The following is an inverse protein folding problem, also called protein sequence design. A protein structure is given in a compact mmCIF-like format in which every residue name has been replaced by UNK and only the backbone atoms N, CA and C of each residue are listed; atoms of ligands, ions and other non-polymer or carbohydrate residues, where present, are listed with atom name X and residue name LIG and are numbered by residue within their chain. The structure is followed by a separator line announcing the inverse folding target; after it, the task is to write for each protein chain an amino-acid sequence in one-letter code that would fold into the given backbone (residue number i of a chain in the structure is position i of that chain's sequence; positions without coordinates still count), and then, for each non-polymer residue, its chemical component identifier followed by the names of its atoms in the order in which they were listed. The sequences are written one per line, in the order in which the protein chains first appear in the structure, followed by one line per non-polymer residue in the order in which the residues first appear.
data_IF_995274698375
#
_entry.id   IF_995274698375
#
_cell.length_a   1.000
_cell.length_b   1.000
_cell.length_c   1.000
_cell.angle_alpha   90.00
_cell.angle_beta   90.00
_cell.angle_gamma   90.00
#
_symmetry.space_group_name_H-M   'P 1'
#
loop_
_entity.id
_entity.type
_entity.pdbx_description
1 polymer ?
#
# COMPACT_ATOMS: atom_id res chain seq x y z
N UNK A 1 12.29 -12.73 9.73
CA UNK A 1 11.52 -13.21 9.12
C UNK A 1 10.99 -11.81 8.77
N UNK A 2 11.36 -10.60 7.06
CA UNK A 2 10.67 -10.04 6.57
C UNK A 2 9.20 -9.99 5.98
N UNK A 3 8.40 -9.05 6.06
CA UNK A 3 7.20 -9.62 4.70
C UNK A 3 7.29 -8.03 3.79
N UNK A 4 7.07 -8.28 2.65
CA UNK A 4 7.45 -7.29 1.38
C UNK A 4 5.98 -7.39 0.75
N UNK A 5 5.07 -5.83 1.01
CA UNK A 5 3.67 -6.34 0.38
C UNK A 5 3.59 -4.54 -0.39
N UNK A 6 2.65 -4.75 -1.25
CA UNK A 6 1.87 -3.42 -1.57
C UNK A 6 1.77 -2.53 -0.49
N UNK A 7 0.55 -3.13 0.33
CA UNK A 7 0.29 -2.77 1.48
C UNK A 7 -1.89 -2.01 1.29
N UNK A 8 -1.80 -1.88 -0.14
CA UNK A 8 -3.30 -1.68 -0.51
C UNK A 8 -4.61 -2.57 0.48
N UNK A 9 -4.09 -3.75 0.37
CA UNK A 9 -5.08 -4.69 1.29
C UNK A 9 -5.33 -4.48 2.69
N UNK A 10 -4.51 -3.83 3.44
CA UNK A 10 -4.53 -3.33 4.42
C UNK A 10 -5.20 -2.28 4.96
N UNK A 11 -5.68 -1.40 3.92
CA UNK A 11 -6.23 -0.55 3.82
C UNK A 11 -7.87 -0.65 4.39
N UNK A 12 -8.45 -1.52 4.87
CA UNK A 12 -10.00 -1.86 4.92
C UNK A 12 -10.55 -1.38 5.51
N UNK A 13 -10.26 -0.09 6.24
CA UNK A 13 -11.45 1.04 6.45
C UNK A 13 -11.90 2.21 5.13
N UNK A 14 -11.20 2.04 4.83
CA UNK A 14 -11.56 2.73 3.06
C UNK A 14 -12.55 1.78 2.49
N UNK A 15 -13.83 1.64 2.83
CA UNK A 15 -14.57 1.12 1.95
C UNK A 15 -14.86 1.18 0.42
N UNK A 16 -14.72 2.02 -0.51
CA UNK A 16 -15.21 2.42 -1.51
C UNK A 16 -13.80 1.95 -2.12
N UNK A 17 -12.36 2.29 -1.71
CA UNK A 17 -11.36 1.65 -2.29
C UNK A 17 -10.95 -0.05 -1.99
N UNK A 18 -11.60 -0.83 -1.34
CA UNK A 18 -11.74 -1.90 -1.08
C UNK A 18 -12.45 -2.69 -2.35
N UNK A 19 -13.74 -1.88 -2.35
CA UNK A 19 -14.82 -2.72 -3.10
C UNK A 19 -14.50 -2.40 -4.77
N UNK A 20 -13.71 -1.57 -5.15
CA UNK A 20 -12.72 -1.02 -6.28
C UNK A 20 -11.98 -1.78 -6.36
N UNK A 21 -10.78 -2.12 -5.33
CA UNK A 21 -9.69 -3.09 -5.57
C UNK A 21 -10.20 -4.37 -5.89
N UNK A 22 -11.37 -4.94 -5.41
CA UNK A 22 -11.76 -6.18 -5.70
C UNK A 22 -12.33 -6.34 -6.62
N UNK A 23 -13.01 -5.74 -7.27
CA UNK A 23 -13.68 -5.73 -8.53
C UNK A 23 -12.25 -5.65 -9.61
N UNK A 24 -11.54 -4.70 -9.67
CA UNK A 24 -9.96 -4.43 -10.55
C UNK A 24 -9.44 -6.05 -10.87
N UNK A 25 -9.61 -6.20 -9.43
CA UNK A 25 -7.99 -7.75 -9.55
C UNK A 25 -9.15 -8.76 -9.71
N UNK A 26 -10.75 -8.84 -9.80
CA UNK A 26 -11.58 -9.80 -10.36
C UNK A 26 -10.70 -10.46 -11.75
N UNK A 27 -10.45 -11.89 -11.98
CA UNK A 27 -10.14 -12.42 -12.83
C UNK A 27 -11.02 -12.04 -13.97
N UNK A 28 -12.47 -12.02 -14.42
CA UNK A 28 -13.45 -11.10 -14.97
C UNK A 28 -13.32 -9.93 -15.57
N UNK A 29 -13.07 -9.30 -14.54
CA UNK A 29 -12.94 -7.85 -14.90
C UNK A 29 -11.49 -7.87 -15.91
N UNK A 30 -10.40 -8.45 -15.12
CA UNK A 30 -9.22 -8.31 -15.61
C UNK A 30 -9.66 -8.85 -17.30
N UNK A 31 -9.70 -9.80 -17.72
CA UNK A 31 -10.22 -10.39 -18.84
C UNK A 31 -10.41 -9.83 -19.44
N UNK A 32 -11.64 -8.55 -19.44
CA UNK A 32 -12.32 -7.73 -20.05
C UNK A 32 -11.51 -6.28 -20.32
N UNK A 33 -10.93 -6.03 -19.40
CA UNK A 33 -10.13 -4.82 -19.63
C UNK A 33 -8.86 -5.20 -20.34
N UNK A 34 -8.38 -6.96 -20.42
CA UNK A 34 -7.42 -6.50 -21.59
C UNK A 34 -8.02 -7.03 -22.45
N UNK A 35 -9.05 -7.50 -23.14
CA UNK A 35 -9.11 -7.45 -24.49
C UNK A 35 -9.74 -6.14 -25.03
N UNK A 36 -9.60 -5.19 -24.54
CA UNK A 36 -9.63 -4.02 -25.04
C UNK A 36 -8.69 -3.40 -25.67
N UNK A 37 -8.93 -2.75 -26.89
CA UNK A 37 -7.35 -1.64 -27.61
C UNK A 37 -6.93 -0.81 -26.94
N UNK A 38 -5.52 -0.95 -27.27
CA UNK A 38 -4.83 -0.55 -25.90
C UNK A 38 -5.16 1.38 -25.56
N UNK A 39 -5.89 2.25 -26.44
CA UNK A 39 -6.20 3.26 -26.29
C UNK A 39 -7.43 3.65 -25.54
N UNK A 40 -8.02 2.25 -25.82
CA UNK A 40 -9.35 2.24 -24.87
C UNK A 40 -8.88 2.13 -23.08
N UNK A 41 -8.03 1.13 -23.15
CA UNK A 41 -7.44 1.06 -21.56
C UNK A 41 -6.83 2.35 -21.27
N UNK A 42 -6.29 3.33 -21.64
CA UNK A 42 -5.09 4.53 -21.32
C UNK A 42 -6.36 4.97 -20.90
N UNK A 43 -7.77 5.46 -21.99
CA UNK A 43 -8.60 6.34 -21.35
C UNK A 43 -9.07 5.79 -19.96
N UNK A 44 -9.43 4.74 -19.94
CA UNK A 44 -10.20 4.01 -18.66
C UNK A 44 -9.07 3.96 -17.49
N UNK A 45 -7.51 3.92 -17.57
CA UNK A 45 -7.17 4.19 -16.56
C UNK A 45 -6.73 5.70 -16.19
N UNK A 46 -6.91 6.75 -17.22
CA UNK A 46 -6.29 7.66 -16.68
C UNK A 46 -7.97 8.10 -15.91
N UNK A 47 -9.69 8.02 -16.90
CA UNK A 47 -10.41 8.16 -15.76
C UNK A 47 -10.63 7.68 -14.56
N UNK A 48 -10.21 6.26 -13.88
CA UNK A 48 -10.20 5.80 -12.61
C UNK A 48 -9.07 6.81 -11.93
N UNK A 49 -7.79 6.87 -12.73
CA UNK A 49 -6.68 8.01 -11.60
C UNK A 49 -7.50 9.52 -11.45
N UNK A 50 -7.96 9.91 -12.17
CA UNK A 50 -8.54 11.81 -11.91
C UNK A 50 -9.85 10.79 -10.71
N UNK A 51 -10.99 10.25 -11.14
CA UNK A 51 -11.34 9.69 -9.64
C UNK A 51 -11.04 9.45 -8.65
N UNK A 52 -10.06 8.72 -8.37
CA UNK A 52 -9.02 8.51 -7.24
C UNK A 52 -9.16 9.73 -6.36
N UNK A 53 -8.15 10.48 -7.67
CA UNK A 53 -7.62 12.10 -6.66
C UNK A 53 -8.51 12.62 -6.30
N UNK A 54 -9.86 12.71 -7.00
CA UNK A 54 -10.80 13.62 -6.73
C UNK A 54 -11.89 12.69 -4.91
N UNK A 55 -11.69 11.67 -5.01
CA UNK A 55 -12.49 10.83 -3.99
C UNK A 55 -11.46 10.93 -2.67
N UNK A 56 -9.98 10.88 -3.02
CA UNK A 56 -8.72 10.62 -1.76
C UNK A 56 -8.86 12.46 -0.87
N UNK A 57 -9.42 13.37 -1.77
CA UNK A 57 -9.05 15.00 -1.25
C UNK A 57 -10.43 15.20 -0.10
N UNK A 58 -11.45 14.09 -0.34
CA UNK A 58 -12.22 14.09 0.54
C UNK A 58 -12.43 13.79 1.68
N UNK A 59 -11.44 12.39 1.60
CA UNK A 59 -11.56 11.74 2.92
C UNK A 59 -10.35 12.23 3.84
N UNK A 60 -10.87 11.60 5.25
CA UNK A 60 -9.84 11.66 6.20
C UNK A 60 -8.74 10.76 5.80
N UNK A 61 -7.83 11.58 6.57
CA UNK A 61 -6.40 10.84 6.57
C UNK A 61 -6.47 9.58 7.37
N UNK A 62 -6.95 9.07 8.34
CA UNK A 62 -6.87 8.13 9.10
C UNK A 62 -7.50 6.75 8.09
N UNK A 63 -8.80 7.16 7.53
CA UNK A 63 -9.43 6.04 6.40
C UNK A 63 -8.47 5.48 5.58
N UNK A 64 -7.89 6.63 4.71
CA UNK A 64 -6.74 5.84 4.18
C UNK A 64 -5.52 5.41 4.30
N UNK A 65 -5.61 5.46 5.50
CA UNK A 65 -4.21 4.58 6.12
C UNK A 65 -4.50 2.94 6.15
N UNK A 66 -3.38 2.70 6.81
CA UNK A 66 -3.87 0.73 6.63
C UNK A 66 -4.53 0.92 8.42
N UNK A 67 -5.13 -0.78 8.59
CA UNK A 67 -6.08 -0.75 9.72
C UNK A 67 -5.28 -1.62 10.64
N UNK A 68 -4.56 -1.29 11.77
CA UNK A 68 -3.66 -1.84 12.79
C UNK A 68 -4.03 -3.17 12.74
N UNK A 69 -5.22 -3.61 13.10
CA UNK A 69 -5.30 -5.11 13.27
C UNK A 69 -5.43 -5.88 12.38
N UNK A 70 -5.62 -5.43 10.68
CA UNK A 70 -4.96 -6.09 10.13
C UNK A 70 -3.46 -6.48 9.55
N UNK A 71 -2.64 -4.98 10.03
CA UNK A 71 -1.41 -5.37 9.89
C UNK A 71 -0.30 -6.60 11.14
N UNK A 72 -1.29 -6.13 11.83
CA UNK A 72 -0.69 -7.78 13.27
C UNK A 72 -0.79 -8.97 12.52
N UNK A 73 -2.82 -9.18 11.84
CA UNK A 73 -3.30 -10.35 11.38
C UNK A 73 -2.38 -11.05 10.28
N UNK A 74 -1.89 -10.14 9.03
CA UNK A 74 -0.93 -10.24 8.09
C UNK A 74 0.29 -11.14 8.62
N UNK A 75 1.03 -9.92 9.84
CA UNK A 75 2.45 -10.70 9.95
C UNK A 75 2.66 -11.72 10.95
N UNK A 76 1.04 -12.17 11.51
CA UNK A 76 1.07 -13.44 12.44
C UNK A 76 0.63 -15.02 11.24
N UNK A 77 -0.13 -14.33 10.12
CA UNK A 77 0.03 -15.43 8.90
C UNK A 77 1.20 -15.67 8.01
N UNK A 78 2.16 -14.57 8.25
CA UNK A 78 3.31 -14.95 7.56
C UNK A 78 4.47 -15.19 8.24
N UNK A 79 4.04 -14.91 9.99
CA UNK A 79 5.28 -15.47 10.65
C UNK A 79 6.32 -14.88 10.82
N UNK A 80 5.74 -13.32 10.28
CA UNK A 80 6.85 -12.66 10.13
C UNK A 80 7.16 -11.12 11.49
N UNK A 81 8.04 -10.70 11.64
CA UNK A 81 8.53 -10.08 12.93
C UNK A 81 8.48 -8.07 12.13
N UNK A 82 8.88 -8.26 10.86
CA UNK A 82 8.85 -6.77 10.27
C UNK A 82 7.98 -6.95 8.83
N UNK A 83 7.11 -5.95 8.41
CA UNK A 83 6.37 -5.61 7.62
C UNK A 83 7.13 -4.11 6.88
N UNK A 84 7.34 -4.35 5.45
CA UNK A 84 7.87 -3.11 4.53
C UNK A 84 6.13 -2.90 3.48
N UNK A 85 6.13 -1.88 3.79
CA UNK A 85 4.73 -1.71 2.69
C UNK A 85 4.97 -0.08 1.92
N UNK A 86 4.55 0.46 0.73
CA UNK A 86 3.92 1.19 1.06
C UNK A 86 2.65 1.66 0.63
N UNK A 87 1.75 2.02 -0.36
CA UNK A 87 0.73 2.49 -0.81
C UNK A 87 0.20 3.70 -0.48
N UNK A 88 0.40 3.62 1.28
CA UNK A 88 0.05 5.27 1.87
C UNK A 88 0.72 6.14 1.69
N UNK A 89 1.48 6.01 0.98
CA UNK A 89 2.56 7.16 0.92
C UNK A 89 2.97 7.75 2.36
N UNK A 90 3.13 7.73 3.28
CA UNK A 90 3.90 7.86 4.66
C UNK A 90 4.68 7.32 5.43
N UNK A 91 6.10 7.97 5.00
CA UNK A 91 6.87 7.28 5.21
C UNK A 91 7.51 7.07 6.19
N UNK A 92 7.48 6.41 7.07
CA UNK A 92 7.77 6.08 8.78
C UNK A 92 8.00 4.71 8.78
N UNK A 93 8.87 4.79 10.63
CA UNK A 93 8.89 3.34 11.32
C UNK A 93 8.00 3.39 12.72
N UNK A 94 7.20 2.37 12.14
CA UNK A 94 6.30 1.58 13.52
C UNK A 94 7.11 1.04 14.39
N UNK A 95 7.24 0.85 15.63
CA UNK A 95 7.25 -0.51 16.47
C UNK A 95 6.11 -0.51 16.95
N UNK A 96 5.89 -1.83 16.78
CA UNK A 96 4.45 -2.88 17.06
C UNK A 96 4.55 -3.99 18.14
N UNK A 97 3.93 -3.64 18.84
CA UNK A 97 3.83 -5.32 19.45
C UNK A 97 3.05 -6.56 18.59
N UNK A 98 3.76 -7.89 18.24
CA UNK A 98 3.35 -9.12 18.24
C UNK A 98 2.99 -9.94 19.49
N UNK A 99 1.91 -10.50 19.74
CA UNK A 99 1.97 -11.48 20.67
C UNK A 99 2.83 -10.94 22.41
N UNK A 100 2.89 -10.30 22.49
CA UNK A 100 3.78 -9.41 23.36
C UNK A 100 5.29 -9.53 22.74
N UNK A 101 5.99 -9.50 21.57
CA UNK A 101 7.00 -9.29 21.29
C UNK A 101 7.24 -8.35 20.20
N UNK A 102 8.38 -7.24 20.66
CA UNK A 102 9.02 -6.51 18.95
C UNK A 102 8.90 -7.19 17.98
N UNK A 103 7.89 -5.77 16.99
CA UNK A 103 7.91 -6.27 15.83
C UNK A 103 7.68 -4.47 15.31
N UNK A 104 8.33 -4.70 14.20
CA UNK A 104 8.41 -3.48 12.97
C UNK A 104 7.06 -3.28 11.68
N UNK A 105 6.70 -2.06 11.59
CA UNK A 105 6.38 -2.02 10.44
C UNK A 105 7.10 -0.20 9.48
N UNK A 106 7.49 -0.83 8.07
CA UNK A 106 8.70 0.21 7.31
C UNK A 106 7.09 0.34 6.97
N UNK A 107 6.90 2.13 6.68
CA UNK A 107 6.35 2.45 5.13
C UNK A 107 7.33 3.34 4.39
N UNK A 108 7.09 2.90 3.06
CA UNK A 108 7.94 3.86 2.17
C UNK A 108 7.07 4.93 1.33
N UNK A 109 7.15 6.35 1.19
CA UNK A 109 6.90 7.40 0.50
C UNK A 109 6.80 6.99 -0.91
N UNK A 110 5.82 8.12 -1.54
CA UNK A 110 5.73 7.85 -3.10
C UNK A 110 6.88 8.53 -3.63
N UNK A 111 7.43 8.79 -5.02
CA UNK A 111 8.43 9.39 -5.53
C UNK A 111 8.13 10.57 -6.46
N UNK A 112 7.26 11.63 -5.40
CA UNK A 112 6.70 12.81 -6.19
C UNK A 112 7.88 14.27 -6.05
N UNK A 113 8.11 14.40 -4.83
CA UNK A 113 8.68 15.57 -4.53
C UNK A 113 10.50 15.12 -4.12
N UNK A 114 10.30 13.93 -3.18
CA UNK A 114 11.41 13.41 -2.91
C UNK A 114 11.22 11.84 -3.45
N UNK A 115 12.30 10.91 -3.35
CA UNK A 115 12.28 9.87 -3.60
C UNK A 115 12.87 8.84 -2.42
N UNK A 116 11.52 7.91 -1.95
CA UNK A 116 12.05 7.49 -0.56
C UNK A 116 12.77 6.06 -1.59
N UNK A 117 13.68 5.71 -0.20
CA UNK A 117 13.91 3.88 -0.66
C UNK A 117 14.34 3.57 1.08
N UNK A 118 14.49 2.14 0.96
CA UNK A 118 14.60 1.78 1.73
C UNK A 118 16.36 0.81 1.69
N UNK A 119 17.16 1.27 2.24
CA UNK A 119 18.59 0.31 2.43
C UNK A 119 18.76 -0.82 3.46
N UNK A 120 18.63 -2.52 3.43
CA UNK A 120 19.25 -3.54 4.18
C UNK A 120 20.60 -3.29 4.26
N UNK A 121 21.05 -3.62 5.17
CA UNK A 121 22.33 -4.03 5.25
C UNK A 121 22.68 -5.67 6.06
N UNK A 122 23.59 -6.06 6.84
CA UNK A 122 23.94 -7.33 7.97
C UNK A 122 23.55 -6.41 9.03
N UNK A 123 23.48 -5.51 9.23
CA UNK A 123 23.22 -5.18 10.89
C UNK A 123 21.73 -4.45 10.91
N UNK A 124 20.97 -3.60 10.02
CA UNK A 124 20.11 -2.70 9.97
C UNK A 124 19.18 -2.61 8.69
N UNK A 125 18.20 -1.65 8.83
CA UNK A 125 17.13 -0.96 7.45
C UNK A 125 17.30 0.80 7.98
N UNK A 126 18.02 1.19 6.43
CA UNK A 126 17.65 2.30 6.67
C UNK A 126 16.50 2.88 5.81
N UNK A 127 15.60 3.77 6.40
CA UNK A 127 14.61 4.48 5.42
C UNK A 127 15.01 5.79 5.09
N UNK A 128 15.29 5.86 3.97
CA UNK A 128 15.90 7.62 3.21
C UNK A 128 15.08 7.91 2.76
N UNK A 129 15.58 9.27 2.06
CA UNK A 129 14.93 9.93 0.81
C UNK A 129 16.07 10.92 0.45
N UNK A 130 15.61 11.34 -1.01
CA UNK A 130 16.15 12.27 -1.62
C UNK A 130 15.74 13.35 -2.42
N UNK A 131 16.08 14.46 -2.73
CA UNK A 131 15.22 15.38 -3.50
C UNK A 131 14.93 14.67 -4.84
N UNK A 132 14.08 14.82 -5.87
CA UNK A 132 14.15 14.45 -6.95
C UNK A 132 14.24 15.90 -8.01
#
# INVERSE_FOLDING_TARGET
PTLLMHGDSLCTQDKEYMAFRNMVRSPEWQRSFLQKPLAERRTIAEHIRATSQSMNSLKAEDIMDVTPSQVLKIMQQHSTTRLIHGHTHRPARHDISLNKKPAERIVLGDWHNSGWYLIADDHELHLKSFNL
#
